data_IF_118917186926
#
_entry.id   IF_118917186926
#
_cell.length_a   1.000
_cell.length_b   1.000
_cell.length_c   1.000
_cell.angle_alpha   90.00
_cell.angle_beta   90.00
_cell.angle_gamma   90.00
#
_symmetry.space_group_name_H-M   'P 1'
#
loop_
_entity.id
_entity.type
_entity.pdbx_description
1 polymer ?
#
# COMPACT_ATOMS: atom_id res chain seq x y z
N UNK A 1 -19.44 18.51 17.16
CA UNK A 1 -19.72 16.61 16.96
C UNK A 1 -18.40 16.58 15.88
N UNK A 2 -17.55 15.49 16.75
CA UNK A 2 -16.26 15.11 16.54
C UNK A 2 -16.81 13.98 15.90
N UNK A 3 -15.87 13.75 14.67
CA UNK A 3 -16.32 12.54 13.94
C UNK A 3 -14.89 12.06 14.03
N UNK A 4 -14.79 10.60 15.17
CA UNK A 4 -13.96 9.90 15.35
C UNK A 4 -13.56 9.22 14.07
N UNK A 5 -12.54 9.29 13.29
CA UNK A 5 -12.10 8.65 12.41
C UNK A 5 -11.38 7.52 12.60
N UNK A 6 -12.36 6.33 12.66
CA UNK A 6 -11.46 4.84 12.71
C UNK A 6 -10.22 4.34 11.78
N UNK A 7 -9.12 4.93 12.31
CA UNK A 7 -7.78 4.34 11.33
C UNK A 7 -8.07 2.93 11.44
N UNK A 8 -9.03 2.61 10.39
CA UNK A 8 -8.66 0.88 9.76
C UNK A 8 -7.22 0.74 9.05
N UNK A 9 -5.94 0.15 9.71
CA UNK A 9 -5.05 -0.26 9.04
C UNK A 9 -5.60 -1.62 8.47
N UNK A 10 -5.26 -1.58 6.55
CA UNK A 10 -5.29 -2.79 5.74
C UNK A 10 -4.34 -3.73 6.38
N UNK A 11 -5.04 -5.17 6.95
CA UNK A 11 -4.41 -6.06 7.71
C UNK A 11 -3.03 -6.34 6.68
N UNK A 12 -2.53 -5.95 5.83
CA UNK A 12 -1.05 -6.06 4.98
C UNK A 12 0.04 -5.80 6.18
N UNK A 13 1.21 -6.74 5.52
CA UNK A 13 2.15 -6.60 6.17
C UNK A 13 3.80 -6.18 4.74
N UNK A 14 4.00 -5.34 4.90
CA UNK A 14 5.12 -4.27 3.93
C UNK A 14 6.33 -4.29 4.30
N UNK A 15 7.48 -4.05 3.74
CA UNK A 15 8.33 -3.74 3.71
C UNK A 15 8.42 -2.22 4.96
N UNK A 16 8.57 -1.56 5.56
CA UNK A 16 8.28 0.20 5.84
C UNK A 16 9.33 1.19 5.04
N UNK A 17 10.16 0.37 4.68
CA UNK A 17 11.25 1.38 4.08
C UNK A 17 12.42 0.53 3.12
N UNK A 18 12.59 1.55 2.39
CA UNK A 18 13.55 0.76 0.81
C UNK A 18 14.40 1.65 0.59
N UNK A 19 15.25 1.58 0.54
CA UNK A 19 16.87 2.45 0.02
C UNK A 19 17.46 1.88 -1.29
N UNK A 20 17.41 2.69 -2.33
CA UNK A 20 18.13 2.37 -3.71
C UNK A 20 18.49 3.60 -3.93
N UNK A 21 19.33 3.14 -5.16
CA UNK A 21 20.09 4.34 -6.43
C UNK A 21 19.25 4.34 -7.18
N UNK A 22 18.93 5.75 -7.73
CA UNK A 22 18.73 6.12 -8.80
C UNK A 22 18.44 5.11 -10.21
N UNK A 23 17.35 4.78 -10.79
CA UNK A 23 17.47 4.34 -12.08
C UNK A 23 17.36 2.80 -11.53
N UNK A 24 17.64 2.25 -9.88
CA UNK A 24 17.25 0.52 -9.56
C UNK A 24 15.88 0.13 -9.74
N UNK A 25 15.71 -0.76 -10.53
CA UNK A 25 14.02 -1.22 -10.41
C UNK A 25 14.60 -2.43 -8.97
N UNK A 26 12.68 -2.00 -8.17
CA UNK A 26 12.79 -2.17 -7.12
C UNK A 26 11.37 -3.35 -7.03
N UNK A 27 11.23 -4.25 -6.36
CA UNK A 27 10.76 -5.03 -5.75
C UNK A 27 9.95 -4.35 -4.39
N UNK A 28 8.33 -4.16 -4.42
CA UNK A 28 7.42 -4.15 -2.81
C UNK A 28 7.30 -4.97 -2.92
N UNK A 29 7.16 -5.75 -2.02
CA UNK A 29 6.73 -6.98 -1.37
C UNK A 29 5.26 -6.75 -0.64
N UNK A 30 3.96 -7.28 -0.65
CA UNK A 30 2.99 -7.16 0.23
C UNK A 30 2.69 -8.45 0.51
N UNK A 31 2.14 -8.56 1.97
CA UNK A 31 1.56 -10.02 2.25
C UNK A 31 0.58 -9.49 3.13
N UNK A 32 -0.61 -10.47 2.78
CA UNK A 32 -2.32 -10.44 3.32
C UNK A 32 -2.57 -11.66 4.14
N UNK A 33 -2.05 -11.83 4.55
CA UNK A 33 -2.19 -13.05 5.23
C UNK A 33 -3.68 -14.43 5.47
N UNK A 34 -4.37 -13.09 5.32
CA UNK A 34 -6.21 -13.16 5.69
C UNK A 34 -6.74 -12.93 4.28
N UNK A 35 -6.15 -12.55 3.20
CA UNK A 35 -6.91 -12.38 1.88
C UNK A 35 -7.69 -13.37 1.11
N UNK A 36 -8.95 -13.11 0.90
CA UNK A 36 -9.97 -14.25 0.34
C UNK A 36 -9.42 -14.12 -0.87
N UNK A 37 -9.50 -15.15 -1.54
CA UNK A 37 -8.91 -15.71 -3.61
C UNK A 37 -9.69 -15.10 -4.47
N UNK A 38 -10.33 -13.87 -3.88
CA UNK A 38 -11.38 -13.11 -5.02
C UNK A 38 -11.13 -11.67 -4.63
N UNK A 39 -10.19 -11.27 -3.56
CA UNK A 39 -10.15 -9.94 -3.23
C UNK A 39 -8.65 -9.47 -4.03
N UNK A 40 -9.06 -8.27 -4.70
CA UNK A 40 -7.76 -7.50 -4.94
C UNK A 40 -7.01 -6.68 -4.24
N UNK A 41 -5.82 -6.77 -4.63
CA UNK A 41 -4.64 -6.00 -3.91
C UNK A 41 -4.86 -4.76 -4.95
N UNK A 42 -5.20 -3.59 -3.93
CA UNK A 42 -4.44 -2.36 -4.51
C UNK A 42 -3.67 -1.75 -4.45
N UNK A 43 -2.71 -1.18 -5.17
CA UNK A 43 -1.65 -0.31 -4.84
C UNK A 43 -1.45 1.15 -5.61
N UNK A 44 -1.58 1.93 -4.31
CA UNK A 44 -0.97 3.31 -4.72
C UNK A 44 0.25 3.77 -4.12
N UNK A 45 0.12 4.87 -4.32
CA UNK A 45 1.40 5.82 -4.49
C UNK A 45 1.32 7.21 -3.81
N UNK A 46 2.01 7.66 -2.56
CA UNK A 46 2.02 9.02 -2.01
C UNK A 46 2.90 9.56 -2.01
N UNK A 47 3.36 10.45 -2.70
CA UNK A 47 4.39 11.81 -2.66
C UNK A 47 3.74 12.75 -1.68
N UNK A 48 5.00 13.19 -0.86
CA UNK A 48 4.37 14.28 0.23
C UNK A 48 4.01 15.66 -0.61
N UNK A 49 2.72 15.94 0.05
CA UNK A 49 2.09 17.07 -0.56
C UNK A 49 1.14 16.88 -1.46
N UNK A 50 0.88 15.00 -1.99
CA UNK A 50 0.01 15.20 -2.57
C UNK A 50 -0.93 13.44 -2.28
N UNK A 51 -2.19 13.99 -3.01
CA UNK A 51 -3.18 12.92 -2.91
C UNK A 51 -2.61 11.72 -3.22
N UNK A 52 -3.11 10.26 -3.24
CA UNK A 52 -3.33 8.85 -3.20
C UNK A 52 -2.96 8.78 -4.84
N UNK A 53 -1.99 8.38 -5.26
CA UNK A 53 -2.41 8.05 -6.70
C UNK A 53 -2.45 6.29 -7.20
N UNK A 54 -2.90 5.95 -7.73
CA UNK A 54 -3.45 4.82 -8.52
C UNK A 54 -2.43 4.28 -9.16
N UNK A 55 -1.66 2.62 -8.92
CA UNK A 55 -0.64 2.36 -9.65
C UNK A 55 -1.36 0.88 -9.99
N UNK A 56 -1.69 0.22 -9.72
CA UNK A 56 -2.16 -0.91 -10.41
C UNK A 56 -2.91 -2.28 -9.91
N UNK A 57 -3.90 -2.88 -9.87
CA UNK A 57 -4.74 -3.89 -9.11
C UNK A 57 -3.79 -5.10 -9.08
N UNK A 58 -3.37 -6.14 -8.52
CA UNK A 58 -3.17 -7.57 -8.18
C UNK A 58 -4.06 -8.68 -8.04
N UNK A 59 -4.34 -9.44 -8.29
CA UNK A 59 -4.70 -10.55 -7.44
C UNK A 59 -4.09 -11.40 -6.05
#
# INVERSE_FOLDING_TARGET
>A
FSMAVAVARAQVQQEPSLETTEGTSINITCSHPKIQTNEMIYWYRQVPGRGPEYLVSTL
#
